data_IF_994987962289
#
_entry.id   IF_994987962289
#
_cell.length_a   1.000
_cell.length_b   1.000
_cell.length_c   1.000
_cell.angle_alpha   90.00
_cell.angle_beta   90.00
_cell.angle_gamma   90.00
#
_symmetry.space_group_name_H-M   'P 1'
#
loop_
_entity.id
_entity.type
_entity.pdbx_description
1 polymer ?
#
# COMPACT_ATOMS: atom_id res chain seq x y z
N UNK A 1 -20.40 -20.14 1.41
CA UNK A 1 -18.85 -20.03 0.99
C UNK A 1 -18.03 -20.09 2.12
N UNK A 2 -16.83 -21.12 2.59
CA UNK A 2 -16.27 -21.27 3.55
C UNK A 2 -15.26 -20.14 4.02
N UNK A 3 -14.89 -19.65 5.46
CA UNK A 3 -13.99 -18.63 5.91
C UNK A 3 -13.06 -18.33 5.11
N UNK A 4 -11.97 -19.85 4.78
CA UNK A 4 -11.03 -20.19 4.18
C UNK A 4 -11.04 -19.13 2.53
N UNK A 5 -12.19 -19.73 1.98
CA UNK A 5 -12.39 -19.70 0.36
C UNK A 5 -12.66 -18.09 0.37
N UNK A 6 -13.47 -17.03 1.21
CA UNK A 6 -13.74 -15.93 1.46
C UNK A 6 -12.47 -15.04 1.58
N UNK A 7 -11.84 -15.55 2.67
CA UNK A 7 -10.51 -14.67 2.70
C UNK A 7 -9.33 -14.49 1.35
N UNK A 8 -9.43 -15.79 0.87
CA UNK A 8 -8.45 -15.57 -0.48
C UNK A 8 -8.80 -14.64 -1.05
N UNK A 9 -10.10 -14.57 -1.36
CA UNK A 9 -11.34 -13.67 -2.70
C UNK A 9 -10.74 -12.76 -1.99
N UNK A 10 -10.94 -12.38 -0.78
CA UNK A 10 -11.07 -11.06 -0.20
C UNK A 10 -9.57 -10.38 -0.39
N UNK A 11 -7.99 -10.94 -0.26
CA UNK A 11 -6.86 -10.80 0.00
C UNK A 11 -6.81 -10.59 -1.87
N UNK A 12 -6.88 -11.24 -2.88
CA UNK A 12 -7.09 -11.39 -4.14
C UNK A 12 -7.61 -9.70 -4.78
N UNK A 13 -8.85 -9.65 -4.38
CA UNK A 13 -9.62 -8.38 -3.92
C UNK A 13 -8.34 -6.96 -3.73
N UNK A 14 -7.90 -7.28 -2.87
CA UNK A 14 -7.14 -6.12 -2.42
C UNK A 14 -6.09 -5.70 -3.24
N UNK A 15 -5.19 -6.93 -3.57
CA UNK A 15 -4.48 -7.27 -4.78
C UNK A 15 -4.89 -6.35 -5.76
N UNK A 16 -5.92 -6.36 -6.64
CA UNK A 16 -6.29 -5.88 -7.48
C UNK A 16 -6.33 -4.36 -7.92
N UNK A 17 -7.64 -3.75 -6.03
CA UNK A 17 -6.69 -2.67 -5.95
C UNK A 17 -5.55 -1.87 -5.77
N UNK A 18 -4.75 -2.86 -5.12
CA UNK A 18 -3.50 -2.19 -5.01
C UNK A 18 -2.58 -1.94 -6.63
N UNK A 19 -2.41 -2.35 -7.15
CA UNK A 19 -1.64 -2.04 -8.38
C UNK A 19 -1.71 -0.94 -8.98
N UNK A 20 -3.10 -0.23 -9.02
CA UNK A 20 -3.60 0.96 -9.53
C UNK A 20 -2.99 1.83 -8.83
N UNK A 21 -3.42 2.04 -6.93
CA UNK A 21 -2.37 3.15 -6.37
C UNK A 21 -1.07 2.76 -6.51
N UNK A 22 -0.36 1.90 -6.54
CA UNK A 22 0.85 1.81 -6.60
C UNK A 22 1.78 2.19 -7.69
N UNK A 23 0.73 2.22 -9.08
CA UNK A 23 1.36 2.92 -10.07
C UNK A 23 1.20 4.94 -9.63
N UNK A 24 0.35 5.06 -9.72
CA UNK A 24 -0.13 6.48 -9.75
C UNK A 24 0.96 7.37 -8.34
N UNK A 25 1.46 6.28 -7.14
CA UNK A 25 2.14 6.76 -6.25
C UNK A 25 3.56 6.79 -6.85
N UNK A 26 3.73 5.53 -7.50
CA UNK A 26 5.16 5.70 -8.58
C UNK A 26 5.41 6.89 -9.38
N UNK A 27 4.21 7.67 -10.04
CA UNK A 27 3.80 8.37 -10.59
C UNK A 27 4.49 9.81 -10.08
N UNK A 28 3.67 9.74 -8.48
CA UNK A 28 4.17 10.90 -7.70
C UNK A 28 5.46 11.28 -7.74
N UNK A 29 6.14 10.70 -7.58
CA UNK A 29 7.54 10.50 -7.20
C UNK A 29 8.28 10.71 -8.39
N UNK A 30 8.10 10.22 -9.93
CA UNK A 30 8.84 10.48 -10.66
C UNK A 30 8.56 11.79 -11.02
N UNK A 31 7.43 12.25 -11.22
CA UNK A 31 7.06 13.80 -11.63
C UNK A 31 7.91 14.51 -11.66
N UNK A 32 8.12 14.59 -10.05
CA UNK A 32 9.09 16.12 -9.57
C UNK A 32 10.55 15.93 -10.17
N UNK A 33 10.98 14.78 -11.34
CA UNK A 33 12.52 14.84 -11.72
C UNK A 33 12.17 15.19 -13.25
N UNK A 34 10.96 15.10 -13.83
CA UNK A 34 10.98 14.75 -14.70
C UNK A 34 11.25 16.54 -15.63
N UNK A 35 11.66 16.87 -17.43
CA UNK A 35 11.78 17.95 -17.66
C UNK A 35 10.74 18.96 -17.54
N UNK A 36 9.88 18.72 -17.72
CA UNK A 36 8.27 19.65 -17.89
C UNK A 36 7.91 20.22 -16.67
N UNK A 37 8.73 20.16 -15.61
CA UNK A 37 8.68 20.91 -14.24
C UNK A 37 8.54 22.10 -14.13
N UNK A 38 9.76 22.73 -14.77
CA UNK A 38 10.11 24.43 -14.73
C UNK A 38 9.04 25.10 -15.25
N UNK A 39 7.98 24.66 -15.86
CA UNK A 39 7.04 25.27 -16.18
C UNK A 39 5.61 25.06 -15.41
N UNK A 40 5.60 24.31 -14.81
CA UNK A 40 4.20 24.21 -13.30
C UNK A 40 4.33 25.12 -12.62
N UNK A 41 2.97 25.54 -12.88
CA UNK A 41 2.61 26.56 -11.47
C UNK A 41 2.67 26.51 -9.90
N UNK A 42 2.75 26.99 -9.23
CA UNK A 42 2.94 26.49 -7.87
C UNK A 42 1.70 25.53 -7.38
N UNK A 43 0.41 26.14 -7.95
CA UNK A 43 -0.81 25.29 -7.29
C UNK A 43 -0.50 23.71 -7.95
N UNK A 44 0.41 23.53 -8.99
CA UNK A 44 0.08 22.00 -9.52
C UNK A 44 1.27 21.21 -8.81
N UNK A 45 2.17 21.69 -8.06
CA UNK A 45 2.98 21.68 -7.10
C UNK A 45 2.87 21.36 -5.95
N UNK A 46 1.79 21.66 -5.07
CA UNK A 46 1.45 21.51 -4.40
C UNK A 46 0.09 20.78 -3.91
N UNK A 47 -0.92 20.90 -5.15
CA UNK A 47 -1.59 19.95 -5.70
C UNK A 47 -1.00 18.25 -5.88
N UNK A 48 -0.11 18.03 -6.70
CA UNK A 48 1.14 17.00 -5.82
C UNK A 48 1.86 16.36 -5.13
N UNK A 49 2.16 17.78 -4.54
CA UNK A 49 2.75 17.21 -2.70
C UNK A 49 1.14 16.69 -2.06
N UNK A 50 0.15 17.10 -2.24
CA UNK A 50 -0.62 16.56 -1.35
C UNK A 50 -1.00 15.15 -2.20
N UNK A 51 -1.12 15.32 -3.13
CA UNK A 51 -1.60 13.84 -3.66
C UNK A 51 -0.81 12.92 -3.42
N UNK A 52 0.35 13.13 -3.18
CA UNK A 52 1.52 12.28 -2.76
C UNK A 52 1.54 11.54 -1.33
N UNK A 53 1.24 13.11 -0.46
CA UNK A 53 0.99 12.33 0.98
C UNK A 53 -0.45 11.46 1.00
N UNK A 54 -1.96 11.44 0.36
CA UNK A 54 -2.34 11.09 0.11
C UNK A 54 -2.74 9.44 -0.56
N UNK A 55 -1.93 9.60 -0.95
CA UNK A 55 -1.42 8.38 -1.87
C UNK A 55 -0.56 7.07 -0.94
N UNK A 56 0.34 8.26 -0.59
CA UNK A 56 1.64 7.34 0.49
C UNK A 56 0.37 6.24 1.79
N UNK A 57 -0.73 7.16 2.34
CA UNK A 57 -1.54 7.09 3.14
C UNK A 57 -2.97 5.83 2.74
N UNK A 58 -3.12 5.64 1.39
CA UNK A 58 -3.67 4.86 0.61
C UNK A 58 -3.02 3.69 0.76
N UNK A 59 -1.87 3.32 0.18
CA UNK A 59 -0.62 2.51 -0.05
C UNK A 59 -0.81 1.66 1.25
N UNK A 60 -0.60 2.77 2.71
CA UNK A 60 -0.23 2.60 3.89
C UNK A 60 -1.62 1.50 4.30
N UNK A 61 -2.84 1.75 4.19
CA UNK A 61 -4.06 1.51 4.53
C UNK A 61 -4.19 -0.06 3.80
N UNK A 62 -3.39 0.01 2.30
CA UNK A 62 -4.17 -1.22 1.42
C UNK A 62 -3.33 -2.15 1.96
N UNK A 63 -2.19 -1.78 2.64
CA UNK A 63 -0.43 -3.10 3.02
C UNK A 63 -1.23 -3.27 4.66
N UNK A 64 -1.30 -2.75 5.20
CA UNK A 64 -2.62 -3.17 6.59
C UNK A 64 -3.41 -3.77 6.98
N UNK A 65 -4.15 -4.57 5.83
CA UNK A 65 -4.75 -5.95 5.99
C UNK A 65 -3.57 -7.15 6.09
N UNK A 66 -2.82 -6.98 4.72
CA UNK A 66 -1.34 -7.96 5.21
C UNK A 66 -0.82 -8.02 6.07
N UNK A 67 -0.64 -7.10 6.86
CA UNK A 67 0.39 -6.79 8.35
C UNK A 67 -0.50 -7.06 9.46
N UNK A 68 -1.46 -6.94 9.67
CA UNK A 68 -2.44 -7.65 10.64
C UNK A 68 -3.05 -8.79 10.55
N UNK A 69 -2.73 -9.33 9.30
CA UNK A 69 -3.25 -11.17 9.11
C UNK A 69 -2.09 -11.75 9.57
N UNK A 70 -0.81 -11.16 9.62
CA UNK A 70 0.53 -12.16 10.00
C UNK A 70 0.32 -11.93 11.73
N UNK A 71 0.21 -11.01 12.18
CA UNK A 71 0.70 -10.55 13.22
C UNK A 71 -0.57 -10.71 14.24
N UNK A 72 -1.90 -10.69 14.11
CA UNK A 72 -2.91 -10.91 15.07
C UNK A 72 -3.32 -11.71 14.80
N UNK A 73 -3.77 -12.47 13.64
CA UNK A 73 -4.28 -13.51 13.34
C UNK A 73 -3.63 -14.64 12.52
N UNK A 74 -2.39 -14.43 12.57
CA UNK A 74 -1.39 -15.78 12.81
C UNK A 74 -1.58 -16.35 10.94
N UNK A 75 -2.18 -15.71 10.26
CA UNK A 75 -2.66 -16.55 8.83
C UNK A 75 -4.21 -17.45 9.20
N UNK A 76 -4.81 -16.90 9.86
CA UNK A 76 -6.12 -17.52 10.37
C UNK A 76 -7.12 -16.64 9.72
N UNK A 77 -8.28 -17.64 8.85
CA UNK A 77 -9.42 -17.40 8.29
C UNK A 77 -10.24 -16.46 9.39
N UNK A 78 -10.58 -15.14 9.83
CA UNK A 78 -11.08 -14.86 10.43
C UNK A 78 -12.32 -14.00 10.23
N UNK A 79 -13.59 -13.97 10.71
CA UNK A 79 -14.45 -12.94 10.27
C UNK A 79 -14.19 -11.48 10.46
N UNK A 80 -13.75 -11.55 11.57
CA UNK A 80 -13.31 -10.01 11.90
C UNK A 80 -11.89 -9.57 11.02
N UNK A 81 -11.42 -10.20 10.24
CA UNK A 81 -10.56 -10.20 9.27
C UNK A 81 -11.05 -9.34 7.83
N UNK A 82 -11.41 -10.25 7.69
CA UNK A 82 -12.82 -9.81 6.17
C UNK A 82 -13.32 -8.82 6.31
N UNK A 83 -14.36 -8.28 7.75
CA UNK A 83 -14.79 -6.57 7.75
C UNK A 83 -13.62 -6.05 7.54
N UNK A 84 -12.68 -6.10 7.96
CA UNK A 84 -11.40 -4.99 8.18
C UNK A 84 -11.06 -4.79 6.70
N UNK A 85 -10.41 -5.93 5.76
CA UNK A 85 -10.34 -5.91 4.63
C UNK A 85 -11.61 -4.93 3.68
N UNK A 86 -12.34 -5.50 4.10
CA UNK A 86 -13.68 -4.76 3.71
C UNK A 86 -13.62 -3.22 3.94
N UNK A 87 -14.09 -2.92 4.95
CA UNK A 87 -13.81 -1.47 5.71
C UNK A 87 -12.42 -1.04 5.08
N UNK A 88 -11.50 -1.74 5.03
CA UNK A 88 -10.39 -0.84 4.49
C UNK A 88 -10.16 -0.61 3.24
N UNK A 89 -10.65 -1.61 2.39
CA UNK A 89 -10.77 -1.39 0.67
C UNK A 89 -11.75 -0.05 0.59
N UNK A 90 -13.21 -0.61 1.30
CA UNK A 90 -14.39 0.85 0.87
C UNK A 90 -13.90 1.81 1.57
N UNK A 91 -12.69 2.18 2.40
CA UNK A 91 -12.31 3.72 3.05
C UNK A 91 -11.22 4.49 2.17
N UNK A 92 -10.79 3.16 1.15
CA UNK A 92 -9.63 3.94 0.48
C UNK A 92 -9.88 4.11 -0.95
N UNK A 93 -11.15 3.24 -1.54
CA UNK A 93 -11.51 4.10 -2.73
C UNK A 93 -12.20 5.74 -2.94
N UNK A 94 -13.05 6.04 -2.25
CA UNK A 94 -13.21 7.91 -2.16
C UNK A 94 -11.82 8.51 -2.45
N UNK A 95 -10.85 8.68 -1.40
CA UNK A 95 -9.39 9.17 -1.48
C UNK A 95 -8.88 9.17 -2.53
N UNK A 96 -8.61 8.03 -3.18
CA UNK A 96 -8.22 7.12 -4.75
C UNK A 96 -8.80 8.09 -5.83
N UNK A 97 -10.07 8.16 -5.91
CA UNK A 97 -11.03 8.16 -6.78
C UNK A 97 -10.89 9.82 -7.09
N UNK A 98 -10.58 10.71 -6.05
CA UNK A 98 -9.47 11.93 -5.76
C UNK A 98 -8.70 12.26 -6.58
N UNK A 99 -7.51 11.56 -5.79
CA UNK A 99 -6.44 11.68 -6.07
C UNK A 99 -6.36 11.52 -7.68
N UNK A 100 -6.61 10.75 -8.16
CA UNK A 100 -7.02 9.84 -9.57
C UNK A 100 -7.70 10.86 -10.62
N UNK A 101 -8.70 11.72 -10.05
CA UNK A 101 -9.48 12.80 -10.61
C UNK A 101 -8.42 13.79 -10.54
N UNK A 102 -7.45 14.17 -9.40
CA UNK A 102 -6.55 15.45 -9.27
C UNK A 102 -5.72 15.05 -10.66
N UNK A 103 -4.81 14.26 -10.34
CA UNK A 103 -4.10 13.81 -11.13
C UNK A 103 -4.22 13.92 -13.21
N UNK A 104 -5.49 13.32 -13.47
CA UNK A 104 -6.11 13.59 -14.71
C UNK A 104 -6.42 14.52 -15.18
N UNK A 105 -6.48 15.07 -13.86
CA UNK A 105 -7.22 17.22 -14.55
C UNK A 105 -5.98 18.08 -14.90
N UNK A 106 -5.01 17.42 -14.77
CA UNK A 106 -3.49 18.23 -14.64
C UNK A 106 -3.33 17.98 -16.25
N UNK A 107 -3.28 16.74 -16.73
CA UNK A 107 -2.68 16.85 -18.32
C UNK A 107 -3.55 17.48 -19.27
N UNK A 108 -4.91 17.73 -19.72
CA UNK A 108 -5.49 18.65 -19.76
C UNK A 108 -5.40 20.03 -20.08
N UNK A 109 -5.37 20.74 -18.39
CA UNK A 109 -5.47 21.61 -18.23
C UNK A 109 -4.07 22.15 -18.75
N UNK A 110 -2.93 21.77 -19.14
CA UNK A 110 -1.26 21.78 -19.86
C UNK A 110 -1.79 22.65 -20.98
N UNK A 111 -2.53 21.39 -22.35
CA UNK A 111 -2.64 21.92 -23.30
C UNK A 111 -3.85 22.56 -24.05
N UNK A 112 -5.37 22.27 -23.00
CA UNK A 112 -6.38 22.92 -23.76
C UNK A 112 -7.09 23.80 -22.60
N UNK A 113 -6.28 24.20 -21.54
CA UNK A 113 -6.64 25.41 -20.67
C UNK A 113 -7.70 24.65 -19.36
N UNK A 114 -7.32 25.33 -18.52
CA UNK A 114 -7.31 25.46 -16.76
C UNK A 114 -8.56 24.56 -16.31
N UNK A 115 -9.56 25.25 -17.41
CA UNK A 115 -11.40 24.80 -17.17
C UNK A 115 -11.23 23.26 -17.73
N UNK A 116 -11.05 22.93 -19.44
CA UNK A 116 -10.98 21.65 -19.44
C UNK A 116 -10.28 20.68 -18.73
N UNK A 117 -9.21 20.68 -17.99
CA UNK A 117 -8.68 19.70 -17.18
C UNK A 117 -9.17 19.95 -15.71
N UNK A 118 -9.80 20.88 -15.48
CA UNK A 118 -11.24 21.11 -14.05
C UNK A 118 -12.30 20.38 -14.12
N UNK A 119 -12.68 20.13 -15.22
CA UNK A 119 -14.10 19.79 -15.91
C UNK A 119 -13.89 18.27 -16.09
N UNK A 120 -12.37 17.39 -16.69
CA UNK A 120 -12.23 16.37 -16.91
C UNK A 120 -11.81 15.28 -15.52
N UNK A 121 -11.12 16.37 -14.62
CA UNK A 121 -10.79 15.94 -13.46
C UNK A 121 -12.07 15.11 -12.48
N UNK A 122 -12.99 16.42 -12.51
CA UNK A 122 -14.15 16.43 -11.85
C UNK A 122 -15.21 14.96 -12.13
N UNK A 123 -15.22 14.85 -13.50
CA UNK A 123 -16.26 14.11 -13.81
C UNK A 123 -15.35 12.68 -14.20
N UNK A 124 -14.26 12.68 -14.77
CA UNK A 124 -13.32 11.57 -14.06
C UNK A 124 -13.70 10.94 -12.49
N UNK A 125 -13.33 11.74 -11.61
CA UNK A 125 -13.10 11.46 -10.29
C UNK A 125 -14.60 10.59 -9.45
N UNK A 126 -15.90 11.85 -10.39
CA UNK A 126 -17.25 11.26 -9.86
C UNK A 126 -17.93 10.01 -10.91
N UNK A 127 -16.97 9.82 -12.33
CA UNK A 127 -17.67 8.53 -12.63
C UNK A 127 -17.03 7.23 -12.00
N UNK A 128 -15.43 7.25 -11.35
CA UNK A 128 -14.99 6.32 -10.23
C UNK A 128 -15.86 6.56 -9.19
N UNK A 129 -16.37 7.76 -8.45
CA UNK A 129 -16.98 6.86 -7.40
C UNK A 129 -18.11 6.10 -7.71
N UNK A 130 -18.95 6.74 -8.54
CA UNK A 130 -20.14 6.38 -9.35
C UNK A 130 -19.84 4.98 -9.56
N UNK A 131 -19.40 4.43 -9.69
CA UNK A 131 -19.07 3.20 -10.49
C UNK A 131 -18.68 2.33 -9.35
N UNK A 132 -17.86 2.52 -8.71
CA UNK A 132 -17.03 1.65 -7.53
C UNK A 132 -18.29 1.98 -5.84
N UNK A 133 -19.51 2.89 -5.78
CA UNK A 133 -20.19 3.01 -5.05
C UNK A 133 -21.43 3.15 -5.31
N UNK A 134 -21.96 3.14 -6.51
CA UNK A 134 -22.79 3.00 -7.26
C UNK A 134 -23.87 1.73 -6.71
N UNK A 135 -23.18 0.82 -6.96
CA UNK A 135 -23.58 -0.69 -6.53
C UNK A 135 -24.01 -0.62 -5.06
N UNK A 136 -23.15 -0.13 -4.01
CA UNK A 136 -23.65 -0.01 -2.93
C UNK A 136 -25.09 0.73 -2.42
N UNK A 137 -25.53 1.67 -3.50
CA UNK A 137 -26.76 2.30 -3.14
C UNK A 137 -28.12 1.72 -3.74
N UNK A 138 -28.01 0.71 -4.83
CA UNK A 138 -28.76 -0.24 -4.85
C UNK A 138 -28.53 -1.24 -4.55
N UNK A 139 -27.53 -2.00 -3.40
CA UNK A 139 -27.83 -2.61 -2.65
C UNK A 139 -29.77 -3.24 -1.79
N UNK A 140 -30.26 -3.89 -2.45
CA UNK A 140 -31.00 -4.95 -1.93
C UNK A 140 -30.55 -5.78 -0.83
N UNK A 141 -30.66 -5.85 0.79
CA UNK A 141 -30.50 -5.89 2.23
C UNK A 141 -31.13 -7.64 1.75
N UNK A 142 -29.92 -8.43 0.87
CA UNK A 142 -30.30 -9.56 0.88
C UNK A 142 -29.98 -10.06 2.34
N UNK A 143 -30.93 -10.89 3.00
CA UNK A 143 -31.10 -11.17 4.27
C UNK A 143 -29.39 -12.53 4.71
N UNK A 144 -29.07 -11.88 5.51
CA UNK A 144 -28.00 -12.85 6.24
C UNK A 144 -28.13 -14.30 5.98
N UNK A 145 -27.16 -14.68 4.61
CA UNK A 145 -27.13 -15.89 4.31
C UNK A 145 -25.79 -16.84 5.24
N UNK A 146 -26.21 -17.05 5.78
CA UNK A 146 -25.40 -17.73 7.02
C UNK A 146 -24.13 -17.86 6.65
N UNK A 147 -23.79 -17.05 8.33
CA UNK A 147 -22.88 -16.66 9.56
C UNK A 147 -22.02 -18.60 9.46
N UNK A 148 -21.54 -18.92 8.68
CA UNK A 148 -20.63 -19.93 8.61
C UNK A 148 -19.71 -19.73 9.57
N UNK A 149 -19.52 -19.56 10.82
CA UNK A 149 -18.38 -19.85 11.42
C UNK A 149 -17.66 -21.31 11.79
N UNK A 150 -16.68 -21.40 10.90
CA UNK A 150 -16.13 -22.54 10.60
C UNK A 150 -15.03 -22.15 12.44
N UNK A 151 -15.15 -22.81 13.19
CA UNK A 151 -14.05 -22.90 14.14
C UNK A 151 -13.05 -23.92 14.04
N UNK A 152 -13.24 -24.43 12.75
CA UNK A 152 -11.62 -25.09 12.41
C UNK A 152 -10.83 -24.38 11.95
N UNK A 153 -9.75 -24.81 12.48
CA UNK A 153 -8.02 -24.40 12.28
C UNK A 153 -8.05 -23.72 10.66
N UNK A 154 -7.74 -22.87 10.22
CA UNK A 154 -7.28 -22.95 8.61
C UNK A 154 -6.14 -23.82 8.37
N UNK A 155 -6.32 -24.92 6.90
CA UNK A 155 -5.44 -25.28 6.76
C UNK A 155 -3.99 -24.83 6.41
N UNK A 156 -2.82 -25.38 6.75
CA UNK A 156 -1.50 -25.17 6.35
C UNK A 156 -1.06 -24.43 5.30
N UNK A 157 -1.71 -25.29 4.02
CA UNK A 157 -1.85 -24.86 2.46
C UNK A 157 -2.33 -23.69 2.16
N UNK A 158 -3.78 -23.50 2.69
CA UNK A 158 -4.18 -22.11 2.84
C UNK A 158 -3.74 -20.90 3.66
N UNK A 159 -2.89 -21.23 4.58
CA UNK A 159 -2.12 -20.29 5.27
C UNK A 159 -0.75 -19.53 4.12
N UNK A 160 -0.17 -20.88 3.77
CA UNK A 160 0.98 -20.26 2.51
C UNK A 160 0.40 -19.39 1.38
N UNK A 161 -0.85 -19.88 0.51
CA UNK A 161 -1.70 -19.31 -0.51
C UNK A 161 -1.71 -18.13 -0.04
N UNK A 162 -2.15 -17.65 1.21
CA UNK A 162 -2.80 -16.60 1.59
C UNK A 162 -1.15 -15.28 1.74
N UNK A 163 -0.21 -15.78 2.57
CA UNK A 163 0.96 -15.40 2.71
C UNK A 163 1.45 -14.65 1.05
N UNK A 164 1.64 -15.62 0.28
CA UNK A 164 1.76 -15.66 -1.04
C UNK A 164 1.12 -14.25 -2.17
N UNK A 165 -0.12 -14.51 -1.31
CA UNK A 165 -0.72 -13.85 -2.30
C UNK A 165 -0.82 -11.84 -1.45
N UNK A 166 -0.68 -12.24 -0.10
CA UNK A 166 -0.46 -10.92 0.19
C UNK A 166 1.13 -10.20 0.09
N UNK A 167 1.82 -11.38 -0.16
CA UNK A 167 3.54 -10.94 -1.07
C UNK A 167 2.87 -10.27 -2.34
N UNK A 168 2.22 -10.68 -2.49
CA UNK A 168 2.01 -10.51 -4.44
C UNK A 168 0.96 -9.33 -4.28
N UNK A 169 -0.05 -8.58 -3.05
CA UNK A 169 -0.53 -7.08 -3.18
C UNK A 169 0.65 -6.23 -2.78
N UNK A 170 1.87 -6.47 -2.05
CA UNK A 170 3.03 -5.59 -1.85
C UNK A 170 4.01 -5.50 -2.77
N UNK A 171 4.31 -6.89 -3.67
CA UNK A 171 5.20 -7.02 -4.88
C UNK A 171 5.49 -5.99 -5.94
N UNK A 172 4.02 -6.15 -6.48
CA UNK A 172 4.17 -5.44 -7.87
C UNK A 172 4.34 -3.75 -7.57
N UNK A 173 3.76 -3.27 -6.48
CA UNK A 173 4.47 -1.62 -6.46
C UNK A 173 5.91 -1.94 -5.85
N UNK A 174 6.42 -2.44 -5.10
CA UNK A 174 7.84 -2.06 -4.91
C UNK A 174 9.06 -2.22 -5.84
N UNK A 175 8.28 -2.97 -6.53
CA UNK A 175 9.44 -3.48 -8.03
C UNK A 175 8.79 -2.24 -9.32
N UNK A 176 7.67 -1.76 -9.38
CA UNK A 176 7.41 -0.67 -9.68
C UNK A 176 8.68 0.78 -9.50
N UNK A 177 8.05 1.22 -8.07
CA UNK A 177 8.78 1.90 -7.22
C UNK A 177 10.27 1.56 -7.65
N UNK A 178 10.93 0.70 -7.19
CA UNK A 178 12.06 0.46 -7.75
C UNK A 178 12.82 0.72 -9.51
N UNK A 179 11.91 0.01 -10.26
CA UNK A 179 12.20 0.62 -11.57
C UNK A 179 12.09 2.19 -11.78
N UNK A 180 11.10 2.86 -10.98
CA UNK A 180 11.10 4.56 -11.38
C UNK A 180 12.33 4.74 -10.47
N UNK A 181 12.62 5.09 -9.21
CA UNK A 181 13.52 5.33 -8.56
C UNK A 181 15.05 5.33 -9.67
N UNK A 182 15.11 4.14 -10.49
CA UNK A 182 16.30 3.71 -11.02
C UNK A 182 16.12 4.92 -11.93
N UNK A 183 15.02 4.95 -12.79
CA UNK A 183 15.17 5.78 -14.08
C UNK A 183 15.49 6.73 -13.42
N UNK A 184 15.00 7.21 -11.85
CA UNK A 184 15.25 8.78 -11.81
C UNK A 184 16.39 9.25 -11.88
N UNK A 185 17.54 7.87 -11.50
CA UNK A 185 18.66 8.32 -10.95
C UNK A 185 19.60 8.59 -12.75
N UNK A 186 18.93 7.98 -13.56
CA UNK A 186 19.18 8.84 -15.17
C UNK A 186 18.85 9.89 -15.87
N UNK A 187 17.84 10.96 -14.85
CA UNK A 187 17.50 12.47 -15.34
C UNK A 187 18.99 13.17 -15.17
N UNK A 188 18.26 14.42 -16.01
CA UNK A 188 18.95 15.31 -15.00
C UNK A 188 18.34 15.95 -13.90
N UNK A 189 16.98 15.78 -13.92
CA UNK A 189 16.60 16.13 -12.20
C UNK A 189 17.38 15.75 -11.25
N UNK A 190 17.66 14.18 -11.38
CA UNK A 190 19.10 13.80 -10.41
C UNK A 190 20.24 14.57 -10.35
N UNK A 191 21.00 15.19 -11.50
CA UNK A 191 22.01 15.47 -11.71
C UNK A 191 21.97 16.91 -11.03
N UNK A 192 21.36 17.79 -10.92
CA UNK A 192 20.89 18.75 -10.49
C UNK A 192 20.73 18.63 -8.73
N UNK A 193 19.94 17.53 -8.37
CA UNK A 193 20.16 17.43 -6.56
C UNK A 193 21.18 17.78 -6.26
N UNK A 194 21.06 18.28 -4.78
CA UNK A 194 21.96 18.44 -3.79
C UNK A 194 22.45 17.01 -3.51
N UNK A 195 23.80 17.30 -3.08
CA UNK A 195 24.53 15.97 -2.49
C UNK A 195 23.79 15.65 -1.75
N UNK A 196 23.42 16.44 -0.58
CA UNK A 196 22.61 15.76 0.79
C UNK A 196 21.01 15.19 0.75
N UNK A 197 20.52 15.44 -0.62
CA UNK A 197 19.42 14.44 -1.13
C UNK A 197 19.65 13.23 -2.10
N UNK A 198 21.20 13.11 -2.41
CA UNK A 198 21.02 12.26 -3.24
C UNK A 198 21.25 10.60 -2.33
N UNK A 199 22.23 11.28 -1.09
CA UNK A 199 22.02 10.23 -0.13
C UNK A 199 20.90 9.13 0.83
N UNK A 200 19.88 10.38 1.17
CA UNK A 200 18.16 9.32 1.10
C UNK A 200 18.26 8.93 -0.03
N UNK A 201 18.11 9.19 -1.51
CA UNK A 201 17.83 8.65 -2.70
C UNK A 201 18.24 7.57 -2.84
N UNK A 202 19.77 7.25 -2.10
CA UNK A 202 20.53 5.85 -2.56
C UNK A 202 19.79 5.12 -1.16
N UNK A 203 19.70 5.41 -0.22
CA UNK A 203 19.01 4.72 0.72
C UNK A 203 17.50 4.14 0.69
N UNK A 204 16.60 5.41 0.19
CA UNK A 204 15.09 4.78 0.03
C UNK A 204 15.60 3.81 -1.27
N UNK A 205 16.29 4.00 -2.48
CA UNK A 205 16.49 2.60 -3.64
C UNK A 205 17.13 1.74 -2.87
N UNK A 206 18.03 1.01 -2.10
CA UNK A 206 18.29 0.05 -1.28
C UNK A 206 17.33 -0.27 -0.21
N UNK A 207 16.35 0.21 0.05
CA UNK A 207 15.40 -0.28 0.91
C UNK A 207 14.27 -0.97 0.22
N UNK A 208 14.22 -0.33 -0.82
CA UNK A 208 13.02 -0.31 -2.05
C UNK A 208 13.77 -1.69 -2.46
N UNK A 209 15.22 -1.74 -2.86
CA UNK A 209 15.56 -3.19 -3.49
C UNK A 209 15.18 -4.49 -2.58
N UNK A 210 16.20 -4.05 -1.19
CA UNK A 210 15.82 -5.37 -0.15
C UNK A 210 14.42 -5.57 -0.09
N UNK A 211 13.23 -4.41 0.11
CA UNK A 211 12.08 -5.02 0.10
C UNK A 211 11.50 -5.98 -1.16
N UNK A 212 11.80 -5.64 -2.39
CA UNK A 212 11.46 -6.50 -3.64
C UNK A 212 12.69 -8.37 -3.42
N UNK A 213 13.67 -8.02 -2.65
CA UNK A 213 14.14 -9.35 -2.47
C UNK A 213 13.60 -9.97 -1.57
N UNK A 214 13.25 -9.43 -0.25
CA UNK A 214 12.68 -10.13 0.65
C UNK A 214 10.98 -10.72 0.18
N UNK A 215 10.30 -10.03 -0.89
CA UNK A 215 9.08 -10.36 -1.25
C UNK A 215 9.29 -11.54 -2.12
N UNK A 216 9.99 -11.56 -2.69
CA UNK A 216 10.56 -12.62 -3.67
C UNK A 216 11.22 -13.79 -2.99
N UNK A 217 11.34 -13.67 -2.16
CA UNK A 217 12.38 -14.96 -1.63
C UNK A 217 11.22 -15.98 -0.49
N UNK A 218 10.56 -15.78 -0.59
CA UNK A 218 9.04 -16.91 0.30
C UNK A 218 8.58 -18.06 -1.08
N UNK A 219 8.74 -17.34 -2.52
CA UNK A 219 8.12 -18.20 -3.17
C UNK A 219 9.52 -19.11 -4.13
N UNK A 220 10.48 -18.54 -3.64
CA UNK A 220 11.98 -19.51 -4.06
C UNK A 220 12.01 -20.36 -3.24
N UNK A 221 11.69 -20.00 -1.99
CA UNK A 221 12.14 -20.68 -0.89
C UNK A 221 11.44 -22.00 -0.90
N UNK A 222 9.75 -21.73 -0.92
CA UNK A 222 8.97 -22.77 -1.27
C UNK A 222 9.20 -23.88 -2.64
N UNK A 223 9.95 -23.53 -2.99
CA UNK A 223 10.54 -23.65 -4.47
C UNK A 223 11.54 -25.03 -4.51
N UNK A 224 12.24 -24.51 -4.04
CA UNK A 224 13.77 -24.68 -4.06
C UNK A 224 13.98 -25.56 -2.97
N UNK A 225 13.48 -25.61 -1.65
CA UNK A 225 13.97 -25.78 -0.56
C UNK A 225 13.05 -27.30 -0.46
N UNK A 226 11.44 -27.23 -0.28
CA UNK A 226 10.45 -27.43 0.16
C UNK A 226 9.44 -28.85 -1.21
N UNK A 227 10.39 -28.12 -2.67
CA UNK A 227 9.85 -28.87 -3.96
C UNK A 227 8.00 -28.20 -3.67
N UNK A 228 8.39 -27.38 -3.20
CA UNK A 228 6.38 -26.79 -3.46
C UNK A 228 5.38 -27.19 -2.48
N UNK A 229 6.04 -28.08 -1.50
CA UNK A 229 5.47 -28.84 -0.04
C UNK A 229 4.49 -28.24 0.75
N UNK A 230 3.55 -27.86 0.82
CA UNK A 230 2.65 -27.36 1.68
C UNK A 230 2.77 -27.67 3.43
N UNK A 231 4.23 -27.22 3.73
CA UNK A 231 4.53 -28.01 5.32
C UNK A 231 4.75 -26.23 5.97
N UNK A 232 4.30 -26.54 7.69
CA UNK A 232 4.26 -24.97 8.26
C UNK A 232 5.19 -23.90 8.23
N UNK A 233 6.84 -24.37 8.60
CA UNK A 233 8.17 -23.81 8.12
C UNK A 233 7.81 -22.90 7.04
N UNK A 234 7.25 -23.07 5.70
CA UNK A 234 7.38 -22.54 4.47
C UNK A 234 6.64 -20.87 5.28
N UNK A 235 5.56 -21.27 5.99
CA UNK A 235 4.32 -20.00 6.13
C UNK A 235 5.79 -19.73 7.51
N UNK A 236 5.93 -19.85 8.01
CA UNK A 236 6.79 -19.40 9.45
C UNK A 236 7.96 -18.52 8.57
N UNK A 237 8.62 -18.71 7.66
CA UNK A 237 9.63 -18.32 7.22
C UNK A 237 9.21 -17.07 5.95
N UNK A 238 7.68 -17.87 5.03
CA UNK A 238 7.02 -16.48 4.29
C UNK A 238 6.48 -15.28 5.12
N UNK A 239 6.10 -15.43 6.31
CA UNK A 239 5.33 -14.59 7.18
C UNK A 239 6.32 -13.52 7.75
N UNK A 240 7.51 -13.87 8.28
CA UNK A 240 8.78 -13.48 9.03
C UNK A 240 9.39 -12.35 7.81
N UNK A 241 9.25 -12.85 6.54
CA UNK A 241 10.21 -12.26 5.29
C UNK A 241 9.15 -10.86 4.89
N UNK A 242 7.69 -11.20 4.76
CA UNK A 242 6.37 -10.36 4.48
C UNK A 242 6.81 -9.09 5.51
N UNK A 243 6.78 -9.42 6.94
CA UNK A 243 6.57 -8.51 8.00
C UNK A 243 8.74 -7.93 7.75
N UNK A 244 9.33 -8.27 7.55
CA UNK A 244 10.77 -7.73 7.21
C UNK A 244 10.61 -7.00 6.10
N UNK A 245 10.03 -7.15 4.71
CA UNK A 245 10.05 -6.37 4.16
C UNK A 245 9.32 -4.66 4.01
N UNK A 246 8.12 -4.94 4.87
CA UNK A 246 7.28 -3.84 5.32
C UNK A 246 8.09 -2.76 5.69
N UNK A 247 9.07 -3.03 6.61
CA UNK A 247 9.89 -2.37 7.52
C UNK A 247 10.44 -1.35 6.34
N UNK A 248 11.18 -2.05 5.69
CA UNK A 248 12.50 -1.14 4.58
C UNK A 248 11.53 -1.17 3.95
N UNK A 249 10.91 -1.29 3.27
CA UNK A 249 9.45 -0.31 2.49
C UNK A 249 8.85 1.14 3.09
N UNK A 250 8.21 0.72 3.85
CA UNK A 250 8.43 2.37 5.15
C UNK A 250 9.50 3.14 5.10
N UNK A 251 11.20 2.64 5.83
CA UNK A 251 11.90 3.09 4.87
C UNK A 251 12.02 3.62 3.84
N UNK A 252 11.74 2.99 2.76
CA UNK A 252 11.95 3.35 1.56
C UNK A 252 11.39 4.45 0.94
N UNK A 253 9.99 4.16 1.71
CA UNK A 253 8.61 5.18 1.11
C UNK A 253 9.20 6.84 1.43
N UNK A 254 9.36 6.60 3.08
CA UNK A 254 9.61 8.15 3.95
C UNK A 254 11.10 8.75 3.49
N UNK A 255 11.61 7.62 2.83
CA UNK A 255 12.63 8.48 2.30
C UNK A 255 13.03 9.17 0.94
N UNK A 256 12.03 8.46 0.22
CA UNK A 256 11.76 8.90 -1.48
C UNK A 256 10.84 10.35 -1.20
N UNK A 257 9.66 10.15 -0.09
CA UNK A 257 8.93 11.55 0.65
C UNK A 257 9.86 12.70 0.49
N UNK A 258 10.92 12.07 1.40
CA UNK A 258 12.07 13.49 1.87
C UNK A 258 12.24 13.84 0.68
N UNK A 259 12.96 13.49 -0.74
CA UNK A 259 13.81 14.12 -1.59
C UNK A 259 12.80 14.42 -2.14
N UNK A 260 11.38 13.55 -2.48
CA UNK A 260 10.30 14.65 -3.56
C UNK A 260 9.93 16.04 -2.48
N UNK A 261 9.83 15.89 -1.10
CA UNK A 261 8.63 16.61 -1.04
C UNK A 261 10.08 17.79 -0.90
N UNK A 262 11.06 17.88 -0.54
CA UNK A 262 12.69 18.51 -0.36
C UNK A 262 13.01 19.49 -1.87
N UNK A 263 12.33 18.34 -2.61
CA UNK A 263 12.59 19.04 -4.41
C UNK A 263 11.32 19.83 -4.90
N UNK A 264 9.96 19.54 -4.32
CA UNK A 264 9.12 20.14 -4.55
C UNK A 264 9.05 21.64 -3.79
N UNK A 265 9.06 21.46 -2.17
CA UNK A 265 8.66 22.50 -1.49
C UNK A 265 9.70 23.54 -1.09
N UNK A 266 11.29 23.38 -2.30
CA UNK A 266 12.54 23.76 -1.58
C UNK A 266 12.87 24.23 -0.09
N UNK A 267 12.67 23.08 0.60
CA UNK A 267 12.30 23.20 2.29
C UNK A 267 12.71 21.96 2.80
N UNK A 268 13.74 22.11 3.51
CA UNK A 268 14.03 21.08 4.37
C UNK A 268 13.33 20.27 5.59
N UNK A 269 12.35 21.72 6.10
CA UNK A 269 11.70 21.70 7.06
C UNK A 269 10.77 20.67 6.95
N UNK A 270 10.07 21.01 5.79
CA UNK A 270 8.79 19.98 5.17
C UNK A 270 9.30 19.14 4.73
N UNK A 271 9.99 18.75 4.22
CA UNK A 271 10.81 17.36 3.79
C UNK A 271 11.15 16.35 5.33
N UNK A 272 11.82 16.84 6.24
CA UNK A 272 12.05 16.01 7.17
C UNK A 272 10.67 15.78 8.05
N UNK A 273 9.41 16.76 8.35
CA UNK A 273 8.21 16.64 8.89
C UNK A 273 7.48 15.67 7.59
N UNK A 274 7.45 15.49 6.52
CA UNK A 274 6.79 14.75 5.83
C UNK A 274 7.21 13.40 5.85
N UNK A 275 8.07 13.27 5.92
CA UNK A 275 9.15 12.03 5.90
C UNK A 275 9.24 11.21 7.51
N UNK A 276 9.26 11.86 8.54
CA UNK A 276 8.75 11.26 9.90
C UNK A 276 7.63 11.42 10.10
N UNK A 277 6.64 11.61 9.40
CA UNK A 277 5.37 11.67 9.04
C UNK A 277 4.69 10.52 8.45
N UNK A 278 4.97 9.99 7.58
CA UNK A 278 5.82 9.13 6.91
C UNK A 278 5.75 7.69 7.50
N UNK A 279 6.88 7.76 8.01
CA UNK A 279 7.58 6.57 8.91
C UNK A 279 6.61 6.08 9.77
N UNK A 280 6.10 7.40 10.44
CA UNK A 280 4.93 7.12 11.84
C UNK A 280 4.05 6.67 11.22
N UNK A 281 3.15 6.67 9.94
CA UNK A 281 2.19 6.43 10.06
C UNK A 281 2.13 5.14 9.16
N UNK A 282 3.15 4.80 8.31
CA UNK A 282 3.52 3.61 8.03
C UNK A 282 3.81 2.28 9.31
N UNK A 283 4.74 2.46 9.92
CA UNK A 283 4.89 1.50 10.94
C UNK A 283 4.19 1.64 11.95
N UNK A 284 3.43 2.95 12.53
CA UNK A 284 2.22 2.10 12.91
C UNK A 284 0.97 1.59 12.64
N UNK A 285 0.64 1.63 11.05
CA UNK A 285 -0.22 0.94 10.82
C UNK A 285 0.11 -0.95 10.81
N UNK A 286 1.48 -0.66 10.54
CA UNK A 286 1.83 -1.93 9.94
C UNK A 286 2.38 -3.48 11.15
N UNK A 287 3.08 -2.27 12.21
CA UNK A 287 3.86 -2.79 12.95
C UNK A 287 3.30 -2.08 14.82
N UNK A 288 2.83 -1.19 14.87
CA UNK A 288 2.25 -0.62 16.51
C UNK A 288 1.17 -1.20 16.56
N UNK A 289 0.48 -0.87 15.14
CA UNK A 289 -1.28 -0.76 15.26
C UNK A 289 -1.45 -2.65 15.75
N UNK A 290 -1.24 -2.98 14.95
CA UNK A 290 -1.34 -4.82 14.73
C UNK A 290 -0.42 -5.31 16.13
N UNK A 291 0.46 -4.72 16.63
CA UNK A 291 1.31 -5.24 18.02
C UNK A 291 0.48 -5.24 18.86
N UNK A 292 -0.28 -3.83 19.41
CA UNK A 292 -0.82 -3.55 20.79
C UNK A 292 -2.14 -3.79 20.63
N UNK A 293 -3.07 -4.36 19.32
CA UNK A 293 -4.22 -5.20 19.09
C UNK A 293 -4.01 -6.59 20.03
N UNK A 294 -3.04 -6.72 19.27
CA UNK A 294 -2.54 -8.50 20.16
C UNK A 294 -2.04 -8.48 21.46
N UNK A 295 -1.39 -7.28 22.25
CA UNK A 295 -1.28 -7.45 23.62
C UNK A 295 -2.36 -6.98 24.49
N UNK A 296 -3.14 -6.00 23.98
CA UNK A 296 -4.63 -6.27 24.69
C UNK A 296 -5.62 -7.67 23.91
N UNK A 297 -5.19 -8.19 23.12
CA UNK A 297 -6.20 -9.19 23.15
C UNK A 297 -5.81 -10.60 24.08
N UNK A 298 -4.47 -10.28 24.87
CA UNK A 298 -4.07 -11.20 25.54
C UNK A 298 -3.93 -10.91 26.88
N UNK A 299 -4.62 -9.81 27.50
CA UNK A 299 -4.66 -9.08 28.98
C UNK A 299 -5.09 -9.70 29.70
N UNK A 300 -4.88 -9.41 31.19
CA UNK A 300 -5.63 -10.39 32.06
C UNK A 300 -7.18 -11.00 32.23
N UNK A 301 -7.91 -10.04 31.50
CA UNK A 301 -9.43 -10.32 31.44
C UNK A 301 -9.86 -11.64 30.61
N UNK A 302 -9.03 -12.16 30.09
CA UNK A 302 -9.15 -13.15 29.09
C UNK A 302 -9.13 -15.23 29.56
N UNK A 303 -8.45 -14.67 31.15
CA UNK A 303 -8.32 -16.03 32.07
C UNK A 303 -8.84 -16.95 32.72
N UNK A 304 -10.68 -16.33 32.58
CA UNK A 304 -11.35 -16.74 33.61
C UNK A 304 -12.24 -17.85 32.87
N UNK A 305 -12.27 -17.61 31.72
CA UNK A 305 -12.82 -18.78 30.96
C UNK A 305 -12.62 -20.08 30.15
N UNK A 306 -11.47 -20.39 30.89
CA UNK A 306 -10.90 -21.57 30.52
C UNK A 306 -9.66 -22.39 31.83
N UNK A 307 -11.47 -22.91 32.15
CA UNK A 307 -11.00 -23.95 33.62
C UNK A 307 -12.11 -25.20 33.50
#
# INVERSE_FOLDING_TARGET
>A
MPLPDKTKTALDELRMLMLGAQILLGFQFHGPFQNARPSLSLYEKEIGAIVLCVMVVIVGLLIAPSARHRVVERGEATQRFNDFITRVSMLTLAPFALALGLDLGVAPSRGLGTWVGLTAGIACGLSALGLWYGPMLFRQRHGDADMVTSDEKTPTAAKIDYVLTEARVVLPGAQALLGFQLAIALTSGFNDLAGSAKAPHCVALGSVALTTILLMAPAAYHRIVHNGADVPEVYDVASRLLLAATVFLALGLAADVHVVIGKISESQILAHITAASTALVLIGLWHLWPWWTRVRAHGPGNRDHVL
#
